data_IF_742139546781
#
_entry.id   IF_742139546781
#
_cell.length_a   1.000
_cell.length_b   1.000
_cell.length_c   1.000
_cell.angle_alpha   90.00
_cell.angle_beta   90.00
_cell.angle_gamma   90.00
#
_symmetry.space_group_name_H-M   'P 1'
#
loop_
_entity.id
_entity.type
_entity.pdbx_description
1 polymer ?
#
# COMPACT_ATOMS: atom_id res chain seq x y z
N UNK A 1 12.32 -14.26 15.33
CA UNK A 1 13.24 -13.94 14.41
C UNK A 1 12.16 -13.62 12.68
N UNK A 2 12.01 -12.52 12.29
CA UNK A 2 11.54 -12.42 11.79
C UNK A 2 11.96 -13.08 10.30
N UNK A 3 11.03 -13.38 9.25
CA UNK A 3 12.10 -13.73 7.69
C UNK A 3 12.23 -12.75 7.38
N UNK A 4 13.67 -12.33 6.90
CA UNK A 4 13.83 -11.31 5.69
C UNK A 4 13.09 -12.35 4.35
N UNK A 5 13.39 -11.34 3.32
CA UNK A 5 12.80 -11.62 1.90
C UNK A 5 14.31 -12.84 1.34
N UNK A 6 13.68 -13.96 1.09
CA UNK A 6 14.63 -15.21 0.03
C UNK A 6 14.90 -14.35 -0.74
N UNK A 7 15.63 -14.81 -1.46
CA UNK A 7 16.73 -14.05 -2.89
C UNK A 7 15.74 -13.95 -4.32
N UNK A 8 14.32 -15.37 -3.98
CA UNK A 8 13.77 -15.32 -5.29
C UNK A 8 12.33 -14.16 -4.60
N UNK A 9 12.01 -14.05 -3.53
CA UNK A 9 11.21 -13.39 -3.42
C UNK A 9 11.33 -11.84 -3.57
N UNK A 10 12.87 -11.27 -3.46
CA UNK A 10 13.95 -10.22 -3.17
C UNK A 10 13.36 -9.67 -5.26
N UNK A 11 14.02 -10.66 -5.85
CA UNK A 11 13.75 -10.59 -7.20
C UNK A 11 12.72 -10.51 -7.93
N UNK A 12 11.84 -11.21 -7.02
CA UNK A 12 10.04 -11.14 -7.94
C UNK A 12 9.84 -9.41 -7.53
N UNK A 13 9.60 -9.25 -6.58
CA UNK A 13 9.30 -7.38 -6.01
C UNK A 13 10.30 -6.74 -6.80
N UNK A 14 11.80 -6.80 -6.86
CA UNK A 14 11.78 -5.83 -7.83
C UNK A 14 11.84 -6.09 -9.11
N UNK A 15 11.12 -6.95 -9.87
CA UNK A 15 11.25 -7.20 -11.34
C UNK A 15 9.22 -6.53 -11.48
N UNK A 16 8.69 -5.70 -10.22
CA UNK A 16 7.30 -5.70 -10.73
C UNK A 16 7.51 -4.12 -11.42
N UNK A 17 7.04 -3.71 -12.31
CA UNK A 17 7.08 -2.44 -13.43
C UNK A 17 6.17 -1.41 -12.37
N UNK A 18 7.04 -0.22 -12.50
CA UNK A 18 6.89 1.00 -11.79
C UNK A 18 6.11 1.48 -12.99
N UNK A 19 4.41 1.81 -12.78
CA UNK A 19 3.81 2.30 -13.52
C UNK A 19 3.50 4.15 -13.47
N UNK A 20 4.27 4.64 -12.50
CA UNK A 20 4.45 6.06 -12.44
C UNK A 20 5.81 6.27 -13.01
N UNK A 21 6.51 5.53 -13.66
CA UNK A 21 7.65 6.19 -14.66
C UNK A 21 7.39 6.77 -15.43
N UNK A 22 7.59 8.05 -16.20
CA UNK A 22 7.04 8.19 -17.20
C UNK A 22 7.47 7.59 -18.63
N UNK A 23 8.80 6.63 -18.78
CA UNK A 23 9.00 5.78 -19.56
C UNK A 23 8.06 4.47 -20.19
N UNK A 24 6.95 4.18 -19.09
CA UNK A 24 5.80 3.34 -18.90
C UNK A 24 4.97 3.97 -19.43
N UNK A 25 5.08 5.15 -20.13
CA UNK A 25 3.34 5.60 -20.99
C UNK A 25 2.28 5.85 -20.34
N UNK A 26 1.78 4.93 -18.93
CA UNK A 26 1.00 4.73 -18.32
C UNK A 26 0.39 6.30 -17.55
N UNK A 27 -0.88 6.30 -17.35
CA UNK A 27 -1.63 7.41 -17.05
C UNK A 27 -1.22 7.46 -15.33
N UNK A 28 -0.78 6.78 -14.56
CA UNK A 28 0.10 6.70 -12.84
C UNK A 28 1.11 8.17 -13.60
N UNK A 29 2.20 7.65 -14.21
CA UNK A 29 3.02 8.95 -14.33
C UNK A 29 2.06 10.42 -15.16
N UNK A 30 1.52 10.27 -15.78
CA UNK A 30 0.41 11.30 -16.30
C UNK A 30 -0.13 12.11 -15.12
N UNK A 31 -0.79 11.72 -14.32
CA UNK A 31 -1.57 11.66 -13.14
C UNK A 31 -0.02 12.24 -12.09
N UNK A 32 0.95 11.89 -11.39
CA UNK A 32 1.93 12.37 -10.97
C UNK A 32 2.25 13.50 -11.73
N UNK A 33 2.37 13.33 -12.67
CA UNK A 33 3.07 14.85 -13.30
C UNK A 33 1.88 16.10 -13.86
N UNK A 34 1.33 16.04 -14.04
CA UNK A 34 -0.12 16.83 -13.65
C UNK A 34 -0.40 17.23 -11.99
N UNK A 35 -0.42 16.69 -11.26
CA UNK A 35 -0.53 16.83 -9.95
C UNK A 35 0.64 17.77 -9.40
N UNK A 36 1.65 17.46 -9.61
CA UNK A 36 3.14 18.04 -9.12
C UNK A 36 3.42 19.43 -9.90
N UNK A 37 2.93 19.16 -11.47
CA UNK A 37 2.94 20.37 -12.16
C UNK A 37 2.07 21.91 -12.38
N UNK A 38 0.65 21.14 -11.45
CA UNK A 38 -0.27 22.18 -11.22
C UNK A 38 0.45 22.71 -9.59
N UNK A 39 1.15 22.66 -8.88
CA UNK A 39 1.54 23.01 -7.78
C UNK A 39 2.58 23.72 -7.87
N UNK A 40 3.88 23.42 -8.72
CA UNK A 40 4.75 24.19 -8.86
C UNK A 40 3.99 25.31 -9.97
N UNK A 41 3.23 25.45 -10.65
CA UNK A 41 2.87 26.14 -11.15
C UNK A 41 2.03 27.44 -10.46
N UNK A 42 1.17 26.66 -9.28
CA UNK A 42 0.48 27.60 -8.41
C UNK A 42 1.47 28.51 -7.87
N UNK A 43 2.32 27.75 -7.32
CA UNK A 43 3.40 28.62 -6.31
C UNK A 43 4.65 29.12 -7.11
N UNK A 44 4.49 28.86 -7.90
CA UNK A 44 5.90 29.90 -9.19
C UNK A 44 7.39 29.49 -8.43
N UNK A 45 7.55 27.87 -8.54
CA UNK A 45 8.97 27.33 -7.77
C UNK A 45 9.04 26.26 -8.92
N UNK A 46 10.47 25.87 -8.80
CA UNK A 46 11.30 24.88 -9.18
C UNK A 46 10.70 23.65 -8.70
N UNK A 47 10.59 22.21 -9.57
CA UNK A 47 10.33 21.04 -9.62
C UNK A 47 11.11 20.07 -9.47
N UNK A 48 11.49 19.35 -8.36
CA UNK A 48 12.57 18.55 -8.57
C UNK A 48 11.77 16.90 -8.43
N UNK A 49 12.21 15.98 -9.67
CA UNK A 49 11.73 14.33 -9.37
C UNK A 49 12.78 13.83 -9.01
N UNK A 50 12.51 12.97 -7.92
CA UNK A 50 13.26 12.10 -7.16
C UNK A 50 12.76 10.64 -7.16
N UNK A 51 13.74 9.98 -7.85
CA UNK A 51 13.29 8.09 -7.88
C UNK A 51 14.47 7.24 -7.51
N UNK A 52 14.21 7.32 -6.00
CA UNK A 52 15.55 6.51 -4.83
C UNK A 52 15.15 4.85 -5.51
N UNK A 53 16.20 4.03 -5.69
CA UNK A 53 16.12 2.48 -5.27
C UNK A 53 14.89 2.39 -4.45
N UNK A 54 14.35 1.49 -4.10
CA UNK A 54 13.15 1.01 -3.41
C UNK A 54 13.94 0.31 -2.46
N UNK A 55 15.25 -0.17 -2.02
CA UNK A 55 15.64 -0.65 -1.04
C UNK A 55 16.30 0.77 -0.29
N UNK A 56 15.76 0.54 0.81
CA UNK A 56 16.37 1.89 1.63
C UNK A 56 16.70 1.25 2.90
N UNK A 57 17.58 1.98 3.24
CA UNK A 57 17.50 1.30 5.34
C UNK A 57 16.24 1.58 6.15
N UNK A 58 16.19 0.91 7.08
CA UNK A 58 15.05 0.87 8.40
C UNK A 58 15.09 2.24 8.87
N UNK A 59 16.24 2.88 8.39
CA UNK A 59 16.62 3.94 9.35
C UNK A 59 15.76 5.07 8.77
N UNK A 60 16.31 5.43 7.69
CA UNK A 60 15.51 6.11 6.56
C UNK A 60 13.50 6.13 6.37
N UNK A 61 13.37 4.41 6.63
CA UNK A 61 12.33 4.26 6.61
C UNK A 61 11.23 5.08 7.76
N UNK A 62 12.23 4.75 8.75
CA UNK A 62 11.41 5.20 9.91
C UNK A 62 12.14 5.98 10.89
N UNK A 63 13.00 5.72 11.24
CA UNK A 63 13.69 6.66 12.96
C UNK A 63 13.82 8.06 12.27
N UNK A 64 14.54 8.05 10.76
CA UNK A 64 14.42 9.74 10.69
C UNK A 64 13.45 10.36 10.40
N UNK A 65 11.99 9.98 10.00
CA UNK A 65 10.81 10.32 9.88
C UNK A 65 10.26 10.19 10.98
N UNK A 66 10.53 10.16 12.50
CA UNK A 66 10.01 10.11 13.68
C UNK A 66 8.89 9.31 14.05
N UNK A 67 8.79 8.01 13.20
CA UNK A 67 7.88 7.27 13.76
C UNK A 67 8.55 6.54 14.81
N UNK A 68 8.19 5.96 16.10
CA UNK A 68 8.46 5.46 17.11
C UNK A 68 8.61 3.73 16.90
N UNK A 69 9.35 3.64 17.76
CA UNK A 69 10.10 2.17 18.08
C UNK A 69 8.41 1.34 18.44
N UNK A 70 7.67 1.87 18.81
CA UNK A 70 6.07 0.75 19.25
C UNK A 70 5.54 1.29 18.33
N UNK A 71 5.39 1.65 17.18
CA UNK A 71 4.80 1.99 16.46
C UNK A 71 3.97 0.47 15.32
N UNK A 72 2.68 0.62 15.36
CA UNK A 72 2.36 -0.80 14.18
C UNK A 72 2.54 -0.70 13.12
N UNK A 73 3.15 0.43 12.69
CA UNK A 73 3.79 0.54 11.28
C UNK A 73 4.94 0.63 10.95
N UNK A 74 5.43 0.24 11.78
CA UNK A 74 6.98 -0.52 12.39
C UNK A 74 7.20 -2.14 12.62
N UNK A 75 5.98 -2.59 12.84
CA UNK A 75 6.20 -4.10 13.04
C UNK A 75 6.76 -4.69 11.73
N UNK A 76 7.56 -5.73 11.51
CA UNK A 76 7.79 -5.99 10.81
C UNK A 76 7.23 -7.06 9.88
N UNK A 77 5.14 -7.60 11.07
CA UNK A 77 4.54 -8.04 10.07
C UNK A 77 4.34 -7.05 8.59
N UNK A 78 4.14 -5.76 8.46
CA UNK A 78 3.77 -5.17 7.98
C UNK A 78 5.22 -4.18 6.53
N UNK A 79 6.47 -4.91 6.98
CA UNK A 79 7.37 -4.61 6.59
C UNK A 79 7.92 -5.70 5.38
N UNK A 80 8.97 -5.19 4.61
CA UNK A 80 9.63 -6.04 3.53
C UNK A 80 11.16 -6.04 4.19
N UNK A 81 11.89 -6.67 4.97
CA UNK A 81 13.16 -6.75 5.13
C UNK A 81 13.96 -7.74 4.72
N UNK A 82 15.02 -7.07 4.07
CA UNK A 82 15.95 -7.44 3.52
C UNK A 82 17.51 -8.25 4.38
N UNK A 83 17.17 -7.15 5.36
CA UNK A 83 18.15 -7.50 6.51
C UNK A 83 18.01 -6.98 7.34
N UNK A 84 18.13 -6.70 9.08
CA UNK A 84 18.01 -6.08 10.04
C UNK A 84 17.67 -4.75 10.15
N UNK A 85 18.91 -3.89 8.85
CA UNK A 85 19.00 -2.97 9.05
C UNK A 85 18.14 -2.36 7.12
N UNK A 86 17.95 -3.35 6.59
CA UNK A 86 17.79 -2.97 4.68
C UNK A 86 16.43 -3.49 4.98
N UNK A 87 15.57 -2.81 3.95
CA UNK A 87 14.02 -3.06 3.47
C UNK A 87 13.70 -2.84 2.48
N UNK A 88 12.81 -3.08 1.62
CA UNK A 88 11.66 -2.69 0.43
C UNK A 88 10.91 -1.38 1.22
N UNK A 89 11.13 -0.30 0.71
CA UNK A 89 10.31 0.99 1.37
C UNK A 89 8.62 0.67 1.95
N UNK A 90 8.55 1.10 2.42
CA UNK A 90 7.03 0.92 2.69
C UNK A 90 5.68 1.95 2.47
N UNK A 91 6.77 3.20 2.38
CA UNK A 91 6.50 4.97 1.96
C UNK A 91 7.33 5.07 0.51
N UNK A 92 6.93 6.11 0.38
CA UNK A 92 7.72 7.02 -0.37
C UNK A 92 8.71 8.12 0.45
N UNK A 93 7.74 8.58 1.45
CA UNK A 93 8.95 9.46 1.94
C UNK A 93 10.02 8.77 2.89
N UNK A 94 10.29 7.87 2.90
CA UNK A 94 11.27 7.10 3.07
C UNK A 94 13.02 7.48 2.28
N UNK A 95 12.55 8.00 0.90
CA UNK A 95 13.56 8.70 0.62
C UNK A 95 13.47 10.30 0.69
N UNK A 96 12.55 10.63 1.53
CA UNK A 96 13.02 12.10 2.02
C UNK A 96 13.97 12.70 3.02
N UNK A 97 14.66 11.89 3.69
CA UNK A 97 15.84 11.88 4.15
C UNK A 97 17.43 11.90 3.68
N UNK A 98 17.41 11.63 2.29
CA UNK A 98 18.50 11.77 0.92
C UNK A 98 18.28 12.78 0.82
N UNK A 99 16.97 13.40 0.28
CA UNK A 99 16.51 14.76 -0.07
C UNK A 99 17.37 15.89 0.74
N UNK A 100 16.73 15.75 2.27
CA UNK A 100 17.03 16.57 3.56
C UNK A 100 18.54 16.98 3.80
N UNK A 101 19.42 15.72 3.61
CA UNK A 101 21.26 15.39 3.67
C UNK A 101 21.60 16.21 2.60
N UNK A 102 20.69 16.17 1.14
CA UNK A 102 21.66 17.26 -0.36
C UNK A 102 21.20 18.41 0.31
N UNK A 103 19.99 18.57 1.33
CA UNK A 103 20.51 20.91 1.15
C UNK A 103 21.02 21.09 2.22
N UNK A 104 21.65 20.31 2.94
CA UNK A 104 22.42 20.55 4.15
C UNK A 104 23.39 21.93 3.69
N UNK A 105 24.16 21.65 2.55
CA UNK A 105 25.03 22.70 2.13
C UNK A 105 24.04 24.11 1.54
N UNK A 106 22.79 24.25 1.55
CA UNK A 106 22.56 25.32 0.79
C UNK A 106 22.28 26.45 1.85
N UNK A 107 23.26 27.22 1.76
CA UNK A 107 23.62 28.55 2.09
C UNK A 107 22.43 29.85 1.64
N UNK A 108 21.99 29.28 0.17
CA UNK A 108 21.46 30.02 -0.30
C UNK A 108 19.55 30.57 -0.09
N UNK A 109 18.82 30.77 -0.63
CA UNK A 109 17.46 31.05 -1.15
C UNK A 109 17.18 29.61 -2.06
N UNK A 110 16.29 28.55 -0.77
CA UNK A 110 15.54 27.22 -1.36
C UNK A 110 14.32 27.50 -1.30
N UNK A 111 13.16 27.18 -2.39
CA UNK A 111 11.87 27.04 -2.15
C UNK A 111 11.34 26.20 -4.16
N UNK A 112 12.02 24.41 -3.51
CA UNK A 112 11.41 23.81 -4.47
C UNK A 112 10.58 23.09 -3.72
N UNK A 113 9.62 22.41 -4.85
CA UNK A 113 8.78 21.40 -4.73
C UNK A 113 9.44 19.82 -4.96
N UNK A 114 9.95 19.31 -4.10
CA UNK A 114 10.85 18.07 -3.93
C UNK A 114 9.22 16.80 -4.50
N UNK A 115 9.47 15.92 -5.34
CA UNK A 115 8.09 15.23 -5.61
C UNK A 115 8.78 13.61 -5.76
N UNK A 116 8.56 12.79 -5.23
CA UNK A 116 8.80 11.29 -5.01
C UNK A 116 7.54 10.30 -5.51
N UNK A 117 7.72 10.31 -6.72
CA UNK A 117 6.91 8.81 -7.06
C UNK A 117 7.22 7.63 -7.27
N UNK A 118 6.74 6.41 -7.30
CA UNK A 118 6.95 5.12 -7.05
C UNK A 118 6.27 4.21 -6.20
N UNK A 119 6.76 2.99 -6.55
CA UNK A 119 6.34 1.49 -5.64
C UNK A 119 6.62 1.17 -4.25
N UNK A 120 5.75 1.23 -3.41
CA UNK A 120 6.05 0.78 -2.01
C UNK A 120 5.49 -0.72 -1.85
N UNK A 121 6.31 -1.16 -0.66
CA UNK A 121 6.56 -2.78 -0.25
C UNK A 121 5.40 -2.55 1.09
N UNK A 122 4.40 -3.53 1.03
CA UNK A 122 3.63 -3.80 2.06
C UNK A 122 2.33 -4.45 1.92
N UNK A 123 2.04 -5.34 2.91
CA UNK A 123 1.57 -6.76 2.90
C UNK A 123 0.03 -5.47 3.32
N UNK A 124 -1.09 -5.67 2.50
CA UNK A 124 -2.04 -4.94 2.05
C UNK A 124 -3.24 -6.12 2.14
N UNK A 125 -4.64 -5.13 2.11
CA UNK A 125 -6.05 -6.21 2.29
C UNK A 125 -6.15 -6.59 0.63
N UNK A 126 -6.67 -8.17 0.72
CA UNK A 126 -6.85 -8.68 -0.76
C UNK A 126 -8.52 -8.36 -0.83
N UNK A 127 -8.37 -7.03 -1.48
CA UNK A 127 -9.81 -6.62 -2.39
C UNK A 127 -9.56 -5.71 -3.47
N UNK A 128 -10.72 -5.29 -4.03
CA UNK A 128 -10.80 -4.61 -5.78
C UNK A 128 -10.00 -2.98 -5.31
N UNK A 129 -9.89 -2.89 -4.16
CA UNK A 129 -9.01 -1.48 -3.94
C UNK A 129 -7.93 -1.40 -3.52
N UNK A 130 -7.47 -2.74 -2.84
CA UNK A 130 -5.62 -2.59 -1.81
C UNK A 130 -4.92 -3.86 -2.83
N UNK A 131 -3.82 -3.08 -3.00
CA UNK A 131 -2.76 -4.30 -3.48
C UNK A 131 -1.57 -4.21 -2.78
N UNK A 132 -0.83 -5.04 -2.27
CA UNK A 132 0.57 -5.11 -1.54
C UNK A 132 1.65 -4.34 -1.89
N UNK A 133 1.58 -4.10 -3.62
CA UNK A 133 2.50 -3.19 -4.20
C UNK A 133 1.81 -1.71 -4.92
N UNK A 134 1.53 -1.00 -3.98
CA UNK A 134 0.80 0.38 -4.54
C UNK A 134 1.63 1.52 -4.82
N UNK A 135 1.38 2.28 -5.73
CA UNK A 135 2.12 3.47 -6.29
C UNK A 135 1.87 4.84 -5.29
N UNK A 136 2.31 5.30 -4.66
CA UNK A 136 2.64 6.34 -3.93
C UNK A 136 3.28 8.02 -4.64
N UNK A 137 3.24 8.96 -4.53
CA UNK A 137 3.36 10.07 -4.90
C UNK A 137 3.60 10.97 -3.60
N UNK A 138 4.78 11.15 -3.47
CA UNK A 138 5.39 12.14 -2.12
C UNK A 138 5.55 13.26 -2.56
N UNK A 139 4.94 14.63 -2.09
CA UNK A 139 4.85 16.20 -2.56
C UNK A 139 5.16 16.87 -0.91
N UNK A 140 7.19 17.35 -1.10
CA UNK A 140 7.33 18.18 -0.23
C UNK A 140 7.63 19.53 -0.68
N UNK A 141 6.89 20.63 -0.22
CA UNK A 141 7.78 22.40 -0.47
C UNK A 141 8.92 22.49 0.62
N UNK A 142 10.02 22.31 0.35
CA UNK A 142 10.89 22.87 1.05
C UNK A 142 11.15 24.14 0.83
N UNK A 143 11.36 25.56 2.25
CA UNK A 143 11.70 26.93 1.77
C UNK A 143 12.62 27.17 2.90
N UNK A 144 14.08 27.63 2.39
CA UNK A 144 14.94 28.17 3.64
C UNK A 144 14.41 29.77 4.53
N UNK A 145 13.50 30.25 3.82
CA UNK A 145 12.95 31.61 4.13
C UNK A 145 11.68 31.73 3.93
N UNK A 146 11.27 32.84 5.09
CA UNK A 146 9.68 32.97 5.45
C UNK A 146 9.40 31.76 5.82
N UNK A 147 8.11 31.80 5.96
CA UNK A 147 7.12 30.40 7.38
C UNK A 147 6.05 30.48 5.72
N UNK A 148 5.82 28.80 5.93
CA UNK A 148 4.48 28.37 5.30
C UNK A 148 3.69 27.73 6.28
N UNK A 149 2.40 27.80 6.42
CA UNK A 149 1.70 27.51 7.10
C UNK A 149 0.21 26.85 7.03
N UNK A 150 -0.77 27.02 8.03
CA UNK A 150 -1.97 26.06 7.34
C UNK A 150 -2.85 26.92 6.53
N UNK A 151 -2.42 28.20 5.87
CA UNK A 151 -3.21 28.72 4.79
C UNK A 151 -2.53 27.80 3.54
N UNK A 152 -1.37 27.95 3.25
CA UNK A 152 -0.26 27.34 2.58
C UNK A 152 -0.49 25.52 2.14
N UNK A 153 -1.07 25.13 3.57
CA UNK A 153 -1.13 23.44 3.81
C UNK A 153 -3.20 23.82 3.17
N UNK A 154 -3.45 24.66 3.02
CA UNK A 154 -5.12 24.55 2.44
C UNK A 154 -5.13 24.36 1.55
N UNK A 155 -4.34 25.21 0.64
CA UNK A 155 -4.07 25.44 -0.55
C UNK A 155 -3.45 24.52 -1.36
N UNK A 156 -2.66 23.95 -0.68
CA UNK A 156 -2.03 23.14 -1.58
C UNK A 156 -3.37 21.57 -1.69
N UNK A 157 -3.91 21.47 -0.21
CA UNK A 157 -4.72 20.87 -0.54
C UNK A 157 -5.75 20.69 -1.89
N UNK A 158 -6.41 22.09 -1.84
CA UNK A 158 -7.50 22.39 -3.00
C UNK A 158 -6.99 21.97 -4.10
N UNK A 159 -5.74 22.55 -4.07
CA UNK A 159 -4.70 22.66 -5.17
C UNK A 159 -4.53 21.02 -6.14
N UNK A 160 -4.24 19.94 -4.85
CA UNK A 160 -4.31 18.58 -5.37
C UNK A 160 -5.91 18.02 -5.69
N UNK A 161 -6.81 18.34 -5.05
CA UNK A 161 -8.07 18.24 -5.58
C UNK A 161 -8.05 18.45 -7.11
N UNK A 162 -8.42 19.83 -7.39
CA UNK A 162 -8.36 20.35 -8.70
C UNK A 162 -8.08 19.56 -9.66
N UNK A 163 -6.64 19.54 -9.65
CA UNK A 163 -5.77 18.34 -10.25
C UNK A 163 -5.83 16.84 -10.69
N UNK A 164 -6.64 16.12 -9.55
CA UNK A 164 -7.16 14.59 -9.47
C UNK A 164 -8.28 15.03 -9.65
N UNK A 165 -9.22 15.40 -9.26
CA UNK A 165 -10.87 15.32 -9.63
C UNK A 165 -11.27 16.56 -9.39
N UNK A 166 -11.32 17.54 -10.27
CA UNK A 166 -11.75 19.10 -10.60
C UNK A 166 -13.40 18.89 -10.38
N UNK A 167 -13.40 20.19 -9.29
CA UNK A 167 -14.79 20.09 -9.31
C UNK A 167 -15.96 19.22 -7.70
N UNK A 168 -14.97 18.39 -7.27
CA UNK A 168 -15.12 17.57 -6.46
C UNK A 168 -15.15 17.97 -4.89
N UNK A 169 -15.74 18.05 -4.52
CA UNK A 169 -16.33 18.85 -2.58
C UNK A 169 -14.91 17.76 -2.15
N UNK A 170 -14.24 18.44 -0.94
CA UNK A 170 -13.02 17.82 -0.35
C UNK A 170 -12.99 18.64 1.10
N UNK A 171 -12.81 17.49 2.15
CA UNK A 171 -12.62 18.58 3.94
C UNK A 171 -11.11 17.62 4.29
N UNK A 172 -10.85 18.60 5.10
CA UNK A 172 -9.39 18.45 5.69
C UNK A 172 -10.20 17.92 7.29
N UNK A 173 -9.74 16.47 7.74
CA UNK A 173 -9.83 15.72 8.68
C UNK A 173 -8.51 16.14 9.68
N UNK A 174 -8.50 16.22 11.03
CA UNK A 174 -7.57 16.68 11.84
C UNK A 174 -6.95 14.86 12.24
N UNK A 175 -5.09 14.60 11.08
CA UNK A 175 -4.51 13.79 11.63
C UNK A 175 -3.24 13.79 12.11
N UNK A 176 -2.70 12.65 12.79
CA UNK A 176 -1.35 12.77 13.28
C UNK A 176 -0.61 11.98 12.64
N UNK A 177 0.73 12.53 12.38
CA UNK A 177 1.81 11.57 11.50
C UNK A 177 3.22 12.29 12.03
N UNK A 178 4.19 10.99 12.13
CA UNK A 178 5.33 11.34 12.97
C UNK A 178 6.59 12.35 12.53
N UNK A 179 5.97 12.50 11.08
CA UNK A 179 7.04 13.47 10.73
C UNK A 179 6.33 15.14 10.49
N UNK A 180 5.08 15.15 10.72
CA UNK A 180 4.55 16.64 10.58
C UNK A 180 4.14 17.10 11.23
N UNK A 181 3.50 18.41 11.64
CA UNK A 181 2.45 19.13 12.73
C UNK A 181 1.01 19.66 11.43
N UNK A 182 0.46 19.68 12.15
CA UNK A 182 -0.94 20.12 11.80
C UNK A 182 -1.25 19.38 10.82
N UNK A 183 -0.90 18.24 11.39
CA UNK A 183 -1.48 16.91 10.08
C UNK A 183 -2.98 16.86 9.59
N UNK A 184 -3.25 16.65 8.79
CA UNK A 184 -4.34 16.25 8.26
C UNK A 184 -4.93 15.22 7.06
N UNK A 185 -5.91 14.87 7.31
CA UNK A 185 -6.62 13.54 6.48
C UNK A 185 -7.33 14.27 5.47
N UNK A 186 -6.94 14.35 4.04
CA UNK A 186 -7.62 14.74 2.80
C UNK A 186 -8.69 13.46 2.43
N UNK A 187 -9.86 14.55 2.35
CA UNK A 187 -11.37 12.97 1.99
C UNK A 187 -11.92 13.96 1.03
N UNK A 188 -12.53 13.09 -0.09
CA UNK A 188 -13.17 13.90 -0.71
C UNK A 188 -14.24 13.10 -1.47
N UNK A 189 -15.24 13.69 -1.40
CA UNK A 189 -16.68 13.23 -1.93
C UNK A 189 -16.87 12.36 -2.84
N UNK A 190 -17.06 10.64 -3.25
CA UNK A 190 -17.54 10.40 -4.18
C UNK A 190 -18.63 9.55 -3.96
N UNK A 191 -19.78 9.09 -5.03
CA UNK A 191 -21.06 8.49 -4.40
C UNK A 191 -21.62 8.81 -3.16
N UNK A 192 -21.62 9.81 -2.77
CA UNK A 192 -22.51 10.35 -1.58
C UNK A 192 -21.53 10.13 -0.15
N UNK A 193 -20.33 9.46 -0.26
CA UNK A 193 -19.31 9.10 0.62
C UNK A 193 -18.23 9.80 0.75
N UNK A 194 -17.32 10.13 2.36
CA UNK A 194 -16.54 10.80 2.14
C UNK A 194 -14.97 9.56 1.64
N UNK A 195 -14.36 9.62 0.93
CA UNK A 195 -13.04 8.53 0.89
C UNK A 195 -12.02 9.74 0.98
N UNK A 196 -10.73 9.02 1.52
CA UNK A 196 -9.04 9.59 1.82
C UNK A 196 -8.73 9.46 0.59
N UNK A 197 -7.99 10.56 0.10
CA UNK A 197 -7.61 10.47 -0.89
C UNK A 197 -5.50 10.86 -0.62
N UNK A 198 -5.71 11.53 0.44
CA UNK A 198 -4.21 11.64 0.88
C UNK A 198 -4.02 12.21 2.27
N UNK A 199 -2.49 11.71 2.62
CA UNK A 199 -2.51 12.82 4.06
C UNK A 199 -1.72 14.31 3.81
N UNK A 200 -1.30 14.99 4.50
CA UNK A 200 -0.59 16.19 4.22
C UNK A 200 -0.44 17.41 5.77
N UNK A 201 1.00 17.65 5.69
CA UNK A 201 0.65 18.63 7.07
C UNK A 201 2.13 19.55 6.84
N UNK A 202 2.27 20.15 7.98
CA UNK A 202 3.31 20.85 7.96
C UNK A 202 4.57 20.05 8.08
N UNK A 203 5.90 20.20 7.39
CA UNK A 203 7.15 19.15 7.86
C UNK A 203 7.47 19.91 9.22
N UNK A 204 7.64 18.98 10.17
CA UNK A 204 8.13 18.95 11.66
C UNK A 204 9.30 19.14 11.96
N UNK A 205 9.46 19.93 12.52
CA UNK A 205 10.92 20.63 13.09
C UNK A 205 12.01 20.21 13.67
N UNK A 206 11.36 18.87 13.96
CA UNK A 206 12.00 17.35 14.65
C UNK A 206 12.58 16.57 13.32
N UNK A 207 12.14 16.52 12.76
CA UNK A 207 12.99 15.89 11.02
C UNK A 207 13.84 16.87 10.20
N UNK A 208 13.29 18.00 10.33
CA UNK A 208 14.36 19.25 9.89
C UNK A 208 15.35 19.15 10.75
N UNK A 209 15.57 19.38 11.62
CA UNK A 209 16.60 19.49 13.15
C UNK A 209 17.75 17.78 13.16
N UNK A 210 17.13 16.77 12.65
CA UNK A 210 17.32 15.76 12.65
C UNK A 210 18.50 15.28 11.47
N UNK A 211 17.96 16.32 10.16
CA UNK A 211 18.81 16.12 8.83
C UNK A 211 19.74 17.48 9.20
N UNK A 212 19.71 17.95 9.89
CA UNK A 212 21.17 19.23 10.50
C UNK A 212 20.34 20.35 9.68
N UNK A 213 19.26 20.94 9.46
CA UNK A 213 18.39 22.09 9.02
C UNK A 213 17.91 22.95 9.79
N UNK A 214 18.59 24.08 10.05
CA UNK A 214 17.57 25.01 11.10
C UNK A 214 16.27 25.29 10.77
N UNK A 215 15.28 24.42 12.10
CA UNK A 215 14.21 24.69 11.65
C UNK A 215 13.11 26.24 11.89
N UNK A 216 14.26 27.34 12.49
CA UNK A 216 13.48 28.87 12.44
C UNK A 216 14.18 29.08 10.83
N UNK A 217 14.97 28.45 10.31
CA UNK A 217 14.90 29.28 8.73
C UNK A 217 14.40 28.38 7.77
N UNK A 218 14.41 27.21 7.93
CA UNK A 218 13.36 26.07 6.85
C UNK A 218 12.62 25.21 7.40
N UNK A 219 11.32 25.75 6.46
CA UNK A 219 9.98 25.34 6.62
C UNK A 219 9.68 24.24 5.62
N UNK A 220 8.75 23.49 5.74
CA UNK A 220 8.01 23.27 4.33
C UNK A 220 6.27 22.33 4.63
N UNK A 221 5.95 22.01 3.91
CA UNK A 221 4.43 21.29 3.37
C UNK A 221 5.06 19.79 2.94
N UNK A 222 4.37 19.11 3.36
CA UNK A 222 4.57 17.57 3.71
C UNK A 222 3.36 17.23 2.75
N UNK A 223 2.64 15.86 1.56
CA UNK A 223 2.07 15.76 1.28
C UNK A 223 2.10 14.05 0.80
N UNK A 224 1.45 12.77 1.12
CA UNK A 224 1.57 11.77 0.63
C UNK A 224 0.49 11.41 -0.07
N UNK A 225 0.42 10.40 -1.14
CA UNK A 225 -0.97 10.23 -1.89
C UNK A 225 -1.23 8.92 -2.20
N UNK A 226 -2.01 8.01 -2.18
CA UNK A 226 -2.10 6.74 -2.79
C UNK A 226 -2.24 6.49 -4.32
N UNK A 227 -0.98 6.81 -5.54
CA UNK A 227 -1.33 7.27 -6.54
C UNK A 227 -2.60 6.02 -7.58
N UNK A 228 -2.56 4.95 -7.18
CA UNK A 228 -3.03 4.15 -7.81
C UNK A 228 -5.12 4.46 -7.31
N UNK A 229 -4.87 4.50 -6.19
CA UNK A 229 -6.67 5.36 -5.87
C UNK A 229 -6.98 6.46 -6.58
N UNK A 230 -6.11 7.74 -6.52
CA UNK A 230 -6.17 8.90 -7.23
C UNK A 230 -6.62 8.74 -8.43
N UNK A 231 -5.71 7.74 -9.19
CA UNK A 231 -6.12 7.35 -10.99
C UNK A 231 -7.73 6.53 -10.87
N UNK A 232 -7.74 5.43 -10.25
CA UNK A 232 -8.51 5.10 -10.06
C UNK A 232 -10.21 5.74 -9.95
N UNK A 233 -10.01 6.99 -8.98
CA UNK A 233 -11.11 7.79 -8.52
C UNK A 233 -10.97 8.53 -9.66
N UNK A 234 -10.19 9.42 -10.30
CA UNK A 234 -10.00 10.17 -11.50
C UNK A 234 -10.97 9.37 -13.12
N UNK A 235 -10.58 8.29 -13.02
CA UNK A 235 -11.01 7.34 -14.05
C UNK A 235 -12.48 6.34 -13.87
N UNK A 236 -12.97 6.62 -12.59
CA UNK A 236 -13.96 5.61 -12.29
C UNK A 236 -13.94 4.41 -12.49
N UNK A 237 -12.26 3.86 -12.12
CA UNK A 237 -11.96 2.46 -12.15
C UNK A 237 -12.48 1.57 -10.76
N UNK A 238 -13.12 0.31 -10.41
CA UNK A 238 -13.50 -0.15 -9.40
C UNK A 238 -12.87 -1.37 -9.48
N UNK A 239 -11.83 -1.26 -9.91
CA UNK A 239 -10.98 -2.41 -9.50
C UNK A 239 -9.14 -2.35 -9.62
N UNK A 240 -8.45 -1.89 -8.69
CA UNK A 240 -7.45 -1.91 -8.99
C UNK A 240 -6.72 -2.82 -9.57
N UNK A 241 -6.42 -4.18 -9.85
CA UNK A 241 -5.91 -5.20 -10.94
C UNK A 241 -5.99 -5.22 -12.41
N UNK A 242 -6.94 -3.35 -12.67
CA UNK A 242 -7.40 -3.33 -13.97
C UNK A 242 -6.13 -2.27 -14.41
N UNK A 243 -5.08 -1.66 -13.37
CA UNK A 243 -4.25 -0.77 -13.67
C UNK A 243 -3.06 -1.74 -14.47
N UNK A 244 -3.05 -2.90 -14.11
CA UNK A 244 -2.10 -3.74 -14.83
C UNK A 244 -2.31 -5.04 -15.19
N UNK A 245 -3.61 -4.64 -15.91
CA UNK A 245 -4.20 -5.68 -16.77
C UNK A 245 -3.76 -5.62 -18.34
N UNK A 246 -3.50 -6.82 -19.15
CA UNK A 246 -2.74 -6.92 -20.05
C UNK A 246 -3.94 -6.96 -20.88
N UNK A 247 -4.68 -7.26 -20.88
CA UNK A 247 -6.10 -7.14 -22.09
C UNK A 247 -5.91 -6.21 -22.48
N UNK A 248 -5.81 -5.91 -24.12
CA UNK A 248 -5.64 -4.62 -24.74
C UNK A 248 -6.59 -3.97 -24.93
N UNK A 249 -8.12 -4.23 -24.67
CA UNK A 249 -9.18 -3.66 -24.14
C UNK A 249 -8.99 -1.92 -23.01
N UNK A 250 -8.58 -3.26 -21.98
CA UNK A 250 -7.94 -2.55 -20.95
C UNK A 250 -6.68 -1.90 -21.00
N UNK A 251 -5.61 -2.12 -20.92
CA UNK A 251 -4.43 -1.29 -21.89
C UNK A 251 -4.44 -0.24 -22.64
N UNK A 252 -5.06 -0.12 -23.60
CA UNK A 252 -5.30 1.07 -24.04
C UNK A 252 -6.32 1.83 -23.63
N UNK A 253 -6.41 1.96 -22.36
CA UNK A 253 -7.14 2.96 -22.14
C UNK A 253 -6.57 4.09 -20.71
N UNK A 254 -5.60 3.12 -20.43
CA UNK A 254 -4.31 3.33 -19.37
C UNK A 254 -2.94 4.28 -20.30
N UNK A 255 -3.01 4.72 -21.09
CA UNK A 255 -2.54 6.17 -21.65
C UNK A 255 -2.91 7.00 -21.69
N UNK A 256 -3.83 7.68 -20.77
CA UNK A 256 -4.86 8.77 -20.70
C UNK A 256 -5.40 9.12 -19.20
N UNK A 257 -5.79 10.03 -19.25
CA UNK A 257 -6.37 10.52 -17.69
C UNK A 257 -8.01 10.57 -18.31
N UNK A 258 -8.97 9.97 -19.27
CA UNK A 258 -10.10 10.02 -19.73
C UNK A 258 -10.63 8.78 -18.61
N UNK A 259 -12.20 9.34 -18.62
CA UNK A 259 -13.13 8.48 -17.74
C UNK A 259 -12.65 6.75 -18.43
N UNK A 260 -12.77 5.91 -17.75
CA UNK A 260 -12.75 4.49 -18.21
C UNK A 260 -14.03 3.86 -18.62
N UNK A 261 -14.07 3.31 -19.78
CA UNK A 261 -15.09 2.49 -20.05
C UNK A 261 -14.80 1.26 -20.10
N UNK A 262 -15.90 0.67 -19.08
CA UNK A 262 -15.96 -0.90 -18.65
C UNK A 262 -15.79 -1.66 -19.77
N UNK A 263 -14.73 -2.72 -19.51
CA UNK A 263 -15.14 -4.04 -19.96
C UNK A 263 -15.60 -5.09 -19.71
N UNK A 264 -16.30 -5.94 -20.30
CA UNK A 264 -16.77 -7.22 -19.30
C UNK A 264 -16.68 -7.82 -18.71
N UNK A 265 -17.11 -7.95 -17.70
CA UNK A 265 -16.14 -8.45 -16.08
C UNK A 265 -16.42 -10.24 -16.39
N UNK A 266 -15.29 -10.95 -16.14
CA UNK A 266 -15.95 -12.56 -15.81
C UNK A 266 -16.38 -13.08 -14.60
N UNK A 267 -16.98 -14.29 -14.65
CA UNK A 267 -18.04 -14.48 -13.44
C UNK A 267 -16.98 -14.90 -12.11
N UNK A 268 -16.43 -14.30 -10.84
CA UNK A 268 -16.16 -14.61 -9.99
C UNK A 268 -16.41 -16.11 -9.47
N UNK A 269 -15.19 -16.94 -8.89
CA UNK A 269 -15.93 -17.88 -7.85
C UNK A 269 -15.48 -18.23 -6.84
N UNK A 270 -16.15 -18.51 -5.99
CA UNK A 270 -15.53 -18.50 -4.19
C UNK A 270 -15.20 -19.81 -4.01
N UNK A 271 -14.25 -19.97 -2.93
CA UNK A 271 -14.15 -21.02 -2.37
C UNK A 271 -14.02 -20.62 -0.66
N UNK A 272 -14.44 -21.32 0.03
CA UNK A 272 -14.02 -21.45 1.30
C UNK A 272 -13.16 -22.11 2.13
N UNK A 273 -12.75 -22.15 3.18
CA UNK A 273 -11.42 -22.80 3.82
C UNK A 273 -11.38 -22.44 5.34
N UNK A 274 -11.18 -23.65 5.93
CA UNK A 274 -11.25 -23.79 7.07
C UNK A 274 -9.35 -23.51 7.39
N UNK A 275 -9.08 -22.93 7.65
CA UNK A 275 -7.23 -22.94 8.26
C UNK A 275 -7.14 -23.29 9.85
N UNK A 276 -6.14 -24.41 10.00
CA UNK A 276 -5.20 -23.90 11.32
C UNK A 276 -4.66 -23.16 11.04
N UNK A 277 -4.80 -21.97 11.88
CA UNK A 277 -3.46 -21.11 11.96
C UNK A 277 -3.53 -20.46 13.42
N UNK A 278 -2.58 -19.34 13.95
CA UNK A 278 -2.30 -18.62 14.91
C UNK A 278 -4.33 -18.07 14.63
N UNK A 279 -4.45 -18.08 16.00
CA UNK A 279 -5.69 -17.60 16.61
C UNK A 279 -5.34 -15.69 16.81
N UNK A 280 -4.17 -15.05 16.46
CA UNK A 280 -4.40 -13.60 15.88
C UNK A 280 -3.66 -12.81 14.92
N UNK A 281 -4.07 -14.02 13.96
CA UNK A 281 -4.24 -14.15 12.43
C UNK A 281 -4.37 -12.63 11.76
N UNK A 282 -3.84 -11.99 11.37
CA UNK A 282 -4.24 -10.68 10.09
C UNK A 282 -4.96 -11.24 8.87
N UNK A 283 -5.73 -10.73 8.07
CA UNK A 283 -6.30 -11.19 6.99
C UNK A 283 -5.46 -10.11 5.85
N UNK A 284 -4.56 -9.43 6.31
CA UNK A 284 -3.65 -8.55 5.07
C UNK A 284 -2.47 -9.75 5.76
N UNK A 285 -2.10 -10.48 6.42
CA UNK A 285 -1.06 -11.71 6.34
C UNK A 285 -1.30 -12.66 5.75
N UNK A 286 -2.62 -13.34 5.52
CA UNK A 286 -3.05 -14.72 4.96
C UNK A 286 -3.24 -13.99 3.36
N UNK A 287 -3.81 -12.69 3.34
CA UNK A 287 -3.67 -12.11 2.13
C UNK A 287 -2.44 -12.39 1.20
N UNK A 288 -1.59 -11.65 1.89
CA UNK A 288 0.00 -12.05 1.14
C UNK A 288 0.58 -12.75 0.81
N UNK A 289 0.59 -13.50 2.12
CA UNK A 289 0.84 -15.42 1.82
C UNK A 289 0.25 -15.58 0.58
N UNK A 290 -1.19 -15.53 0.54
CA UNK A 290 -1.90 -16.08 -0.43
C UNK A 290 -1.36 -15.85 -2.15
N UNK A 291 -1.02 -14.19 -2.11
CA UNK A 291 -0.88 -14.11 -3.45
C UNK A 291 0.75 -15.03 -3.47
N UNK A 292 1.75 -14.80 -2.46
CA UNK A 292 2.87 -15.41 -2.42
C UNK A 292 2.68 -16.68 -3.20
N UNK A 293 1.49 -17.35 -2.51
CA UNK A 293 1.56 -18.74 -3.26
C UNK A 293 1.04 -19.10 -4.41
N UNK A 294 0.07 -17.99 -4.76
CA UNK A 294 -0.17 -18.03 -6.45
C UNK A 294 0.91 -17.56 -7.07
N UNK A 295 1.70 -16.82 -6.97
CA UNK A 295 2.81 -16.33 -7.73
C UNK A 295 2.04 -15.76 -8.90
N UNK A 296 2.58 -16.15 -10.52
CA UNK A 296 2.09 -15.75 -11.60
C UNK A 296 0.92 -15.82 -11.82
N UNK A 297 -0.22 -16.42 -10.76
CA UNK A 297 -1.81 -16.24 -11.25
C UNK A 297 -2.40 -15.34 -9.89
N UNK A 298 -1.07 -14.47 -9.25
CA UNK A 298 -1.93 -13.74 -8.28
C UNK A 298 -2.85 -12.60 -8.30
N UNK A 299 -2.91 -12.21 -9.77
CA UNK A 299 -4.08 -10.93 -10.25
C UNK A 299 -5.23 -11.71 -10.26
N UNK A 300 -5.19 -13.47 -10.00
CA UNK A 300 -6.82 -13.81 -10.22
C UNK A 300 -7.52 -13.72 -8.46
N UNK A 301 -6.29 -13.35 -7.75
CA UNK A 301 -6.96 -12.97 -6.28
C UNK A 301 -7.36 -11.92 -6.36
N UNK A 302 -9.00 -11.91 -6.18
CA UNK A 302 -9.98 -10.63 -6.37
C UNK A 302 -10.43 -10.44 -4.36
N UNK A 303 -10.31 -11.61 -4.04
CA UNK A 303 -10.90 -11.11 -2.53
C UNK A 303 -10.28 -12.54 -1.32
N UNK A 304 -9.52 -12.02 -0.23
CA UNK A 304 -9.81 -12.84 0.87
C UNK A 304 -10.33 -12.45 2.13
N UNK A 305 -11.52 -12.94 2.42
CA UNK A 305 -12.20 -12.61 3.68
C UNK A 305 -11.79 -13.49 4.60
N UNK A 306 -11.61 -13.04 5.76
CA UNK A 306 -11.99 -13.69 7.31
C UNK A 306 -13.36 -13.62 7.66
N UNK A 307 -14.35 -14.73 7.62
CA UNK A 307 -15.39 -15.08 7.82
C UNK A 307 -15.56 -14.79 9.67
N UNK A 308 -14.51 -15.99 9.87
CA UNK A 308 -14.75 -16.34 11.42
C UNK A 308 -13.65 -16.47 12.09
N UNK A 309 -13.41 -16.29 13.32
CA UNK A 309 -12.15 -16.87 14.23
C UNK A 309 -12.34 -17.75 14.89
N UNK A 310 -12.39 -19.26 15.23
CA UNK A 310 -12.91 -19.79 16.15
C UNK A 310 -11.84 -21.00 16.88
N UNK A 311 -11.36 -20.02 18.56
CA UNK A 311 -10.21 -20.93 19.36
C UNK A 311 -10.95 -22.70 19.14
N UNK A 312 -9.52 -23.37 19.03
CA UNK A 312 -9.27 -24.89 19.20
C UNK A 312 -9.97 -24.94 20.46
N UNK A 313 -9.90 -24.36 21.79
CA UNK A 313 -10.37 -24.57 22.52
C UNK A 313 -12.17 -24.83 22.71
N UNK A 314 -12.73 -23.99 22.56
CA UNK A 314 -13.79 -23.91 21.75
C UNK A 314 -14.82 -24.59 20.45
N UNK A 315 -13.76 -25.72 19.79
CA UNK A 315 -14.38 -26.21 18.71
C UNK A 315 -15.06 -27.88 18.92
N UNK A 316 -15.94 -27.83 18.04
CA UNK A 316 -16.53 -29.06 18.17
C UNK A 316 -15.53 -30.15 17.58
N UNK A 317 -15.73 -31.50 18.34
CA UNK A 317 -14.98 -32.95 18.66
C UNK A 317 -14.64 -33.20 16.72
N UNK A 318 -15.65 -32.78 15.97
CA UNK A 318 -15.86 -33.21 14.94
C UNK A 318 -15.33 -32.28 13.78
N UNK A 319 -14.87 -30.59 14.21
CA UNK A 319 -13.67 -30.13 13.81
C UNK A 319 -12.36 -30.13 14.14
N UNK A 320 -12.06 -30.31 15.60
CA UNK A 320 -10.63 -30.74 15.94
C UNK A 320 -10.40 -32.37 15.10
N UNK A 321 -11.20 -33.30 15.11
CA UNK A 321 -10.91 -34.92 14.22
C UNK A 321 -10.44 -34.37 12.93
N UNK A 322 -11.31 -33.72 12.82
CA UNK A 322 -10.80 -32.71 10.76
C UNK A 322 -9.71 -32.81 10.53
N UNK A 323 -9.29 -31.39 11.76
CA UNK A 323 -8.19 -30.57 11.40
C UNK A 323 -6.78 -31.35 11.95
N UNK A 324 -7.32 -32.59 12.79
CA UNK A 324 -6.50 -33.80 12.69
C UNK A 324 -5.69 -32.84 14.29
N UNK A 325 -6.27 -31.84 15.16
CA UNK A 325 -5.99 -31.17 16.56
C UNK A 325 -6.07 -32.31 17.38
N UNK A 326 -4.96 -32.97 18.05
CA UNK A 326 -4.63 -33.89 19.44
C UNK A 326 -5.17 -32.98 20.33
N UNK A 327 -6.12 -33.96 21.07
CA UNK A 327 -6.46 -33.36 22.69
C UNK A 327 -6.01 -33.13 24.12
N UNK A 328 -4.38 -32.98 23.45
CA UNK A 328 -3.38 -33.70 24.75
C UNK A 328 -2.78 -32.15 24.43
N UNK A 329 -2.63 -31.77 26.03
CA UNK A 329 -2.92 -31.01 26.80
C UNK A 329 -0.76 -30.50 27.07
N UNK A 330 0.10 -29.77 26.10
CA UNK A 330 0.98 -29.22 27.21
C UNK A 330 0.47 -28.39 28.90
N UNK A 331 0.75 -27.59 29.33
CA UNK A 331 0.50 -26.85 30.39
C UNK A 331 -0.44 -25.66 30.33
N UNK A 332 -0.69 -25.58 29.02
CA UNK A 332 -1.37 -24.45 28.85
C UNK A 332 -3.00 -24.99 27.54
N UNK A 333 -3.37 -26.07 27.77
CA UNK A 333 -3.97 -26.93 27.00
C UNK A 333 -3.88 -27.58 25.54
N UNK A 334 -4.61 -28.38 24.57
CA UNK A 334 -4.55 -28.33 23.48
C UNK A 334 -5.21 -27.32 22.55
N UNK A 335 -3.78 -26.73 22.03
CA UNK A 335 -3.61 -25.78 20.51
C UNK A 335 -4.16 -24.46 21.07
N UNK A 336 -3.49 -24.16 21.86
CA UNK A 336 -3.10 -22.57 22.92
C UNK A 336 -2.92 -21.85 22.14
N UNK A 337 -3.21 -21.21 21.49
CA UNK A 337 -2.72 -20.17 20.80
C UNK A 337 -3.09 -20.25 19.31
N UNK A 338 -3.66 -21.26 19.05
CA UNK A 338 -4.11 -21.96 17.46
C UNK A 338 -5.95 -21.47 17.48
N UNK A 339 -6.58 -21.23 16.01
CA UNK A 339 -7.63 -21.46 16.22
C UNK A 339 -8.12 -22.19 14.89
N UNK A 340 -9.23 -22.21 14.38
CA UNK A 340 -9.66 -22.78 13.44
C UNK A 340 -10.21 -20.95 12.32
N UNK A 341 -9.27 -20.77 11.43
CA UNK A 341 -10.17 -19.56 10.48
C UNK A 341 -10.97 -19.88 9.40
N UNK A 342 -12.23 -20.02 9.36
CA UNK A 342 -13.03 -19.81 8.12
C UNK A 342 -12.57 -18.46 7.19
N UNK A 343 -12.31 -18.69 6.15
CA UNK A 343 -11.89 -17.21 5.30
C UNK A 343 -12.60 -17.86 3.83
N UNK A 344 -12.97 -16.90 3.35
CA UNK A 344 -13.68 -16.86 1.62
C UNK A 344 -12.45 -16.10 0.55
N UNK A 345 -12.23 -17.20 -0.13
CA UNK A 345 -11.49 -16.44 -1.59
C UNK A 345 -12.07 -16.31 -2.81
N UNK A 346 -12.16 -15.37 -2.79
CA UNK A 346 -13.03 -14.78 -4.56
C UNK A 346 -11.85 -14.73 -5.85
N UNK A 347 -12.09 -15.64 -6.31
CA UNK A 347 -11.06 -16.35 -7.81
C UNK A 347 -12.36 -15.64 -8.94
N UNK A 348 -11.21 -14.49 -9.73
CA UNK A 348 -11.53 -13.78 -10.61
C UNK A 348 -10.69 -13.43 -11.31
N UNK A 349 -10.23 -14.06 -12.68
CA UNK A 349 -9.60 -13.67 -14.07
C UNK A 349 -10.10 -12.43 -14.90
N UNK A 350 -9.61 -11.47 -14.95
CA UNK A 350 -9.77 -10.48 -15.65
C UNK A 350 -9.81 -10.45 -17.08
N UNK A 351 -9.36 -11.76 -17.60
CA UNK A 351 -9.11 -12.10 -18.81
C UNK A 351 -10.07 -13.37 -19.29
N UNK A 352 -10.65 -14.29 -18.46
CA UNK A 352 -11.09 -15.47 -18.91
C UNK A 352 -11.78 -15.76 -17.78
N UNK A 353 -13.19 -16.54 -18.15
CA UNK A 353 -13.95 -17.60 -16.93
C UNK A 353 -13.15 -19.04 -16.82
N UNK A 354 -12.92 -18.69 -15.06
CA UNK A 354 -12.15 -19.92 -14.56
C UNK A 354 -13.09 -20.99 -14.53
N UNK A 355 -12.43 -22.49 -15.15
CA UNK A 355 -13.14 -23.96 -14.91
C UNK A 355 -13.27 -23.70 -13.14
N UNK A 356 -14.28 -24.90 -13.03
CA UNK A 356 -14.23 -25.24 -11.39
C UNK A 356 -13.21 -25.48 -10.96
N UNK A 357 -12.14 -26.65 -12.24
CA UNK A 357 -10.90 -27.35 -12.22
C UNK A 357 -9.63 -26.14 -11.97
N UNK A 358 -9.46 -25.52 -12.40
CA UNK A 358 -8.59 -24.20 -12.18
C UNK A 358 -8.90 -23.61 -10.86
N UNK A 359 -10.10 -22.87 -10.91
CA UNK A 359 -10.12 -22.51 -9.17
C UNK A 359 -10.27 -23.56 -8.09
N UNK A 360 -10.10 -24.61 -8.30
CA UNK A 360 -10.22 -25.92 -7.45
C UNK A 360 -8.28 -25.87 -6.96
N UNK A 361 -7.21 -25.68 -8.20
CA UNK A 361 -6.25 -25.69 -7.91
C UNK A 361 -5.26 -24.24 -7.30
N UNK A 362 -5.77 -23.94 -7.46
CA UNK A 362 -5.49 -22.45 -7.38
C UNK A 362 -6.29 -22.05 -6.00
N UNK A 363 -7.16 -22.95 -5.20
CA UNK A 363 -7.74 -22.95 -3.91
C UNK A 363 -6.51 -23.71 -3.72
N UNK A 364 -6.18 -24.86 -3.60
CA UNK A 364 -5.62 -25.95 -2.89
C UNK A 364 -3.73 -25.39 -2.57
N UNK A 365 -3.64 -24.59 -3.80
CA UNK A 365 -2.33 -23.64 -3.79
C UNK A 365 -2.41 -23.37 -2.67
N UNK A 366 -3.58 -22.55 -2.29
CA UNK A 366 -3.44 -21.11 -1.32
C UNK A 366 -3.35 -22.34 -0.04
N UNK A 367 -4.43 -22.67 0.06
CA UNK A 367 -4.57 -23.87 1.62
C UNK A 367 -3.44 -24.38 1.80
N UNK A 368 -2.42 -24.58 0.81
CA UNK A 368 -1.58 -25.70 1.12
C UNK A 368 -0.26 -24.78 1.61
N UNK A 369 -0.59 -23.05 1.58
CA UNK A 369 0.27 -22.24 2.20
C UNK A 369 -0.14 -21.86 3.28
N UNK A 370 -1.38 -21.77 3.68
CA UNK A 370 -1.83 -21.37 4.82
C UNK A 370 -2.44 -21.83 6.13
N UNK A 371 -2.40 -22.90 5.64
CA UNK A 371 -3.10 -24.43 6.69
C UNK A 371 -2.02 -24.78 7.28
N UNK A 372 -1.89 -25.14 8.30
CA UNK A 372 -0.62 -25.08 9.47
C UNK A 372 -0.56 -26.22 10.11
N UNK A 373 -2.22 -26.99 9.87
CA UNK A 373 -2.61 -28.44 10.50
C UNK A 373 -1.99 -29.73 9.72
N UNK A 374 -1.88 -30.62 10.65
CA UNK A 374 -1.76 -31.59 9.95
C UNK A 374 -2.48 -33.04 9.27
N UNK A 375 -3.45 -32.43 8.98
CA UNK A 375 -4.51 -33.02 7.83
C UNK A 375 -4.85 -31.85 7.00
N UNK A 376 -4.44 -32.08 5.76
CA UNK A 376 -4.71 -31.99 4.53
C UNK A 376 -6.46 -31.85 3.89
N UNK A 377 -6.77 -30.68 3.52
CA UNK A 377 -8.32 -30.95 3.08
C UNK A 377 -8.18 -30.62 1.91
N UNK A 378 -7.64 -31.48 1.08
CA UNK A 378 -7.35 -31.01 -0.86
C UNK A 378 -8.83 -31.64 -1.75
N UNK A 379 -9.74 -30.96 -2.47
CA UNK A 379 -10.52 -30.56 -3.37
C UNK A 379 -9.98 -31.11 -4.54
N UNK A 380 -10.75 -32.48 -5.45
CA UNK A 380 -9.74 -32.82 -7.01
C UNK A 380 -10.27 -31.88 -7.75
N UNK A 381 -9.03 -31.09 -8.41
CA UNK A 381 -8.60 -30.39 -9.79
C UNK A 381 -9.56 -31.08 -10.75
#
# INVERSE_FOLDING_TARGET
>A
MHACLSPAELSAALAIPDLSDPASGHALAQLSAVVSGALAAHWEVPLEVHRPGPLVSTRDNYDRLGFSSGDVTCDARYSRHVSPTVMLRSHTSAGMPAVLDSLRPELGRHDTLHVLPGLVYRPDAVDRTHVGTPHQLELWRLRSRGLLGVPDLTDMLGSVVDAVLPGTRWRAVPSVHPYTTAGVQLDVQVDGGWLELAEAGLVAATVLRAAGLDSRRWCGLALGMGLDRALMLRKGIDDIRLLRSSDPRVAAQMADLLPYRPVSAMPPVRRDLSLLCADDVDAEVLGDAARTALGPDADVLAGLDVLAVTPVSVLPAAALSRLGVAREAGPAGPGSGQANVLVRLTLQSLERTLTAREANRLRNRVYLALHEGPVQELIAG
#
